data_IF_006497235825
#
_entry.id   IF_006497235825
#
_cell.length_a   1.000
_cell.length_b   1.000
_cell.length_c   1.000
_cell.angle_alpha   90.00
_cell.angle_beta   90.00
_cell.angle_gamma   90.00
#
_symmetry.space_group_name_H-M   'P 1'
#
loop_
_entity.id
_entity.type
_entity.pdbx_description
1 polymer ?
#
# COMPACT_ATOMS: atom_id res chain seq x y z
N UNK A 1 31.95 8.32 2.80
CA UNK A 1 30.85 9.29 1.79
C UNK A 1 29.97 7.75 0.98
N UNK A 2 29.26 7.42 1.72
CA UNK A 2 28.93 5.84 0.74
C UNK A 2 27.42 6.55 -0.06
N UNK A 3 27.91 6.50 -1.20
CA UNK A 3 26.58 6.95 -1.95
C UNK A 3 25.60 5.67 -2.09
N UNK A 4 24.64 5.69 -1.75
CA UNK A 4 23.15 4.59 -1.48
C UNK A 4 22.94 4.74 -2.68
N UNK A 5 23.43 4.14 -3.89
CA UNK A 5 22.83 3.60 -4.89
C UNK A 5 20.72 3.04 -4.43
N UNK A 6 19.69 3.69 -4.62
CA UNK A 6 18.91 3.38 -4.03
C UNK A 6 18.20 2.78 -5.28
N UNK A 7 18.35 1.58 -5.08
CA UNK A 7 18.04 0.32 -6.10
C UNK A 7 16.65 0.59 -6.09
N UNK A 8 15.47 1.63 -6.40
CA UNK A 8 14.41 1.32 -7.02
C UNK A 8 14.22 0.16 -7.70
N UNK A 9 13.72 -0.79 -7.07
CA UNK A 9 12.76 -1.94 -7.63
C UNK A 9 11.60 -1.10 -8.58
N UNK A 10 12.16 -1.07 -10.20
CA UNK A 10 11.34 -0.37 -11.15
C UNK A 10 9.71 -0.94 -10.50
N UNK A 11 8.63 -0.83 -10.83
CA UNK A 11 7.51 -1.14 -10.13
C UNK A 11 6.84 -0.72 -11.83
N UNK A 12 7.42 -1.52 -12.40
CA UNK A 12 6.65 -1.34 -14.14
C UNK A 12 5.09 -1.64 -13.64
N UNK A 13 4.14 -1.91 -13.35
CA UNK A 13 2.77 -1.70 -13.01
C UNK A 13 2.11 -0.35 -12.89
N UNK A 14 3.12 0.94 -12.32
CA UNK A 14 3.00 2.46 -12.04
C UNK A 14 3.55 2.77 -13.10
N UNK A 15 2.95 3.87 -12.87
CA UNK A 15 2.95 5.18 -13.74
C UNK A 15 4.35 6.13 -13.17
N UNK A 16 5.07 6.65 -14.13
CA UNK A 16 6.32 6.57 -13.70
C UNK A 16 5.86 8.33 -12.99
N UNK A 17 6.40 8.73 -12.11
CA UNK A 17 6.12 10.18 -11.77
C UNK A 17 7.65 10.87 -12.05
N UNK A 18 7.38 11.28 -13.23
CA UNK A 18 8.57 12.59 -14.02
C UNK A 18 8.04 14.37 -13.49
N UNK A 19 8.76 14.86 -12.97
CA UNK A 19 8.42 15.80 -12.07
C UNK A 19 9.34 16.90 -13.22
N UNK A 20 9.41 16.97 -13.94
CA UNK A 20 10.00 17.41 -15.33
C UNK A 20 8.56 17.52 -16.11
N UNK A 21 8.13 16.48 -15.98
CA UNK A 21 6.59 16.55 -17.30
C UNK A 21 4.82 17.18 -16.37
N UNK A 22 5.36 16.85 -14.94
CA UNK A 22 4.05 17.10 -14.21
C UNK A 22 4.86 18.67 -13.70
N UNK A 23 3.79 19.25 -13.89
CA UNK A 23 3.44 20.61 -13.84
C UNK A 23 2.73 20.76 -12.51
N UNK A 24 3.00 21.19 -11.79
CA UNK A 24 1.97 21.36 -10.53
C UNK A 24 0.66 22.06 -10.90
N UNK A 25 0.09 22.93 -11.60
CA UNK A 25 -0.68 23.82 -12.73
C UNK A 25 -1.93 22.59 -13.08
N UNK A 26 -1.43 21.04 -13.75
CA UNK A 26 -1.99 20.59 -14.30
C UNK A 26 -2.39 19.00 -13.54
N UNK A 27 -1.98 19.12 -12.06
CA UNK A 27 -2.24 18.05 -11.44
C UNK A 27 -3.76 18.46 -11.11
N UNK A 28 -3.96 16.86 -11.29
CA UNK A 28 -5.59 16.60 -11.08
C UNK A 28 -5.56 15.26 -9.88
N UNK A 29 -6.59 15.48 -8.93
CA UNK A 29 -6.61 13.47 -8.72
C UNK A 29 -6.89 12.64 -9.65
N UNK A 30 -7.57 12.72 -11.14
CA UNK A 30 -7.86 12.05 -11.82
C UNK A 30 -6.48 12.02 -12.86
N UNK A 31 -5.73 12.50 -12.86
CA UNK A 31 -4.18 12.25 -13.75
C UNK A 31 -3.34 10.97 -13.63
N UNK A 32 -2.93 10.57 -14.64
CA UNK A 32 -2.62 8.85 -14.50
C UNK A 32 -1.90 8.30 -13.49
N UNK A 33 -0.65 9.56 -13.22
CA UNK A 33 0.43 9.33 -12.33
C UNK A 33 0.01 9.54 -10.84
N UNK A 34 -1.01 10.17 -10.56
CA UNK A 34 -2.00 10.19 -8.99
C UNK A 34 -2.91 9.15 -8.73
N UNK A 35 -3.50 8.79 -9.94
CA UNK A 35 -4.08 7.50 -9.59
C UNK A 35 -3.98 6.38 -9.66
N UNK A 36 -2.48 6.28 -10.14
CA UNK A 36 -1.88 4.91 -10.51
C UNK A 36 -0.97 4.12 -8.93
N UNK A 37 -1.14 5.52 -8.04
CA UNK A 37 -0.91 4.89 -6.58
C UNK A 37 -1.57 5.48 -5.49
N UNK A 38 -3.17 5.54 -6.05
CA UNK A 38 -4.17 5.84 -5.24
C UNK A 38 -4.88 4.21 -4.92
N UNK A 39 -5.70 3.89 -4.19
CA UNK A 39 -6.37 2.50 -3.79
C UNK A 39 -7.85 2.75 -4.52
N UNK A 40 -8.09 1.73 -5.87
CA UNK A 40 -9.02 2.15 -7.05
C UNK A 40 -10.16 1.62 -6.56
N UNK A 41 -9.65 0.10 -5.51
CA UNK A 41 -10.41 -1.16 -5.50
C UNK A 41 -10.25 -1.45 -3.83
N UNK A 42 -10.70 -1.44 -3.16
CA UNK A 42 -11.49 -2.08 -1.87
C UNK A 42 -11.50 -3.61 -1.67
N UNK A 43 -10.21 -4.43 -1.43
CA UNK A 43 -10.74 -5.65 -1.18
C UNK A 43 -10.78 -6.13 0.15
N UNK A 44 -11.96 -6.89 0.38
CA UNK A 44 -11.87 -7.69 1.97
C UNK A 44 -11.86 -8.87 2.61
N UNK A 45 -11.34 -9.97 3.17
CA UNK A 45 -11.38 -11.01 3.35
C UNK A 45 -12.20 -11.58 4.68
N UNK A 46 -12.77 -12.57 4.97
CA UNK A 46 -14.05 -13.37 5.30
C UNK A 46 -13.46 -14.41 5.86
N UNK A 47 -14.08 -15.20 6.71
CA UNK A 47 -13.90 -16.48 6.88
C UNK A 47 -13.94 -16.60 8.53
N UNK A 48 -14.11 -17.68 8.93
CA UNK A 48 -14.45 -18.51 10.57
C UNK A 48 -13.06 -18.09 11.38
N UNK A 49 -13.01 -18.02 12.50
CA UNK A 49 -12.75 -17.50 13.55
C UNK A 49 -11.04 -18.55 13.74
N UNK A 50 -9.71 -17.66 13.74
CA UNK A 50 -8.42 -18.30 13.46
C UNK A 50 -7.85 -19.19 12.29
N UNK A 51 -8.64 -18.69 10.92
CA UNK A 51 -7.95 -18.78 9.72
C UNK A 51 -7.23 -17.99 9.15
N UNK A 52 -6.50 -17.09 9.66
CA UNK A 52 -5.58 -16.15 9.23
C UNK A 52 -5.65 -15.07 8.53
N UNK A 53 -7.01 -14.45 8.60
CA UNK A 53 -7.90 -13.63 7.39
C UNK A 53 -6.95 -12.26 7.27
N UNK A 54 -6.17 -12.25 8.69
CA UNK A 54 -5.41 -10.49 9.25
C UNK A 54 -4.01 -11.13 8.64
N UNK A 55 -3.68 -12.19 8.94
CA UNK A 55 -2.24 -12.61 8.28
C UNK A 55 -1.93 -12.62 6.77
N UNK A 56 -3.22 -12.75 5.69
CA UNK A 56 -3.21 -13.06 4.39
C UNK A 56 -2.71 -11.70 3.79
N UNK A 57 -4.13 -10.58 4.91
CA UNK A 57 -3.62 -9.22 4.39
C UNK A 57 -1.92 -8.36 4.58
N UNK A 58 -1.48 -9.21 5.65
CA UNK A 58 -0.23 -8.69 6.46
C UNK A 58 0.87 -9.17 4.92
N UNK A 59 0.27 -10.60 4.28
CA UNK A 59 1.57 -10.99 3.49
C UNK A 59 1.26 -10.91 2.35
N UNK A 60 0.33 -10.28 1.65
CA UNK A 60 -0.23 -9.37 0.41
C UNK A 60 0.42 -7.96 0.67
N UNK A 61 -0.18 -7.07 1.61
CA UNK A 61 -0.13 -5.62 1.71
C UNK A 61 1.49 -5.49 2.50
N UNK A 62 2.19 -6.14 2.96
CA UNK A 62 3.47 -6.02 4.09
C UNK A 62 3.14 -5.41 4.82
N UNK A 63 1.69 -4.73 5.01
CA UNK A 63 1.32 -4.09 6.12
C UNK A 63 0.96 -4.81 7.29
N UNK A 64 1.01 -4.85 9.14
CA UNK A 64 0.46 -5.34 9.50
C UNK A 64 -0.81 -5.05 10.22
N UNK A 65 -2.10 -5.52 9.74
CA UNK A 65 -3.08 -4.67 10.58
C UNK A 65 -3.56 -4.60 11.52
N UNK A 66 -3.40 -5.32 12.25
CA UNK A 66 -3.50 -5.01 13.76
C UNK A 66 -2.56 -4.06 14.31
N UNK A 67 -3.52 -2.68 14.59
CA UNK A 67 -3.16 -1.67 15.51
C UNK A 67 -3.28 -1.29 16.99
N UNK A 68 -4.42 -1.84 17.89
CA UNK A 68 -4.82 -1.47 19.02
C UNK A 68 -4.06 -2.41 19.86
N UNK A 69 -3.51 -2.23 21.22
CA UNK A 69 -2.95 -3.31 21.71
C UNK A 69 -4.08 -4.51 22.17
N UNK A 70 -4.92 -3.83 22.61
CA UNK A 70 -6.13 -4.66 23.07
C UNK A 70 -6.20 -6.16 22.07
N UNK A 71 -5.99 -5.77 20.85
CA UNK A 71 -6.50 -6.69 19.46
C UNK A 71 -5.49 -7.88 19.62
N UNK A 72 -3.97 -7.35 19.89
CA UNK A 72 -2.95 -7.59 20.39
C UNK A 72 -2.57 -9.08 21.37
N UNK A 73 -2.98 -8.17 22.30
CA UNK A 73 -3.19 -9.16 24.03
C UNK A 73 -4.46 -10.18 23.42
N UNK A 74 -5.24 -10.17 22.84
CA UNK A 74 -6.56 -11.23 22.32
C UNK A 74 -6.44 -11.76 21.43
N UNK A 75 -5.40 -11.54 20.74
CA UNK A 75 -4.86 -12.52 19.08
C UNK A 75 -6.49 -12.45 18.70
N UNK A 76 -7.08 -11.05 18.25
CA UNK A 76 -8.38 -11.00 17.72
C UNK A 76 -8.30 -9.33 16.75
N UNK A 77 -9.13 -9.34 15.61
CA UNK A 77 -9.06 -8.50 14.76
C UNK A 77 -10.76 -7.71 15.24
N UNK A 78 -10.67 -6.18 15.77
CA UNK A 78 -12.12 -5.71 15.90
C UNK A 78 -11.87 -4.70 15.24
#
# INVERSE_FOLDING_TARGET
MATAVTETEDQTWLAKQDLDKIGAENLTPLTEEVISRQATINIGTIGHVAHGKSTLVKAISGVHTVKFKNELERNITI
#
